data_IF_223887727208
#
_entry.id   IF_223887727208
#
_cell.length_a   1.000
_cell.length_b   1.000
_cell.length_c   1.000
_cell.angle_alpha   90.00
_cell.angle_beta   90.00
_cell.angle_gamma   90.00
#
_symmetry.space_group_name_H-M   'P 1'
#
loop_
_entity.id
_entity.type
_entity.pdbx_description
1 polymer ?
#
# COMPACT_ATOMS: atom_id res chain seq x y z
N UNK A 1 -9.54 28.30 -5.46
CA UNK A 1 -9.35 27.30 -5.53
C UNK A 1 -8.31 26.39 -4.76
N UNK A 2 -9.16 25.02 -4.22
CA UNK A 2 -8.57 24.26 -3.53
C UNK A 2 -6.82 23.71 -3.46
N UNK A 3 -5.57 24.18 -2.75
CA UNK A 3 -4.70 23.69 -2.12
C UNK A 3 -4.71 22.65 -2.93
N UNK A 4 -3.27 22.28 -3.68
CA UNK A 4 -2.65 21.44 -4.45
C UNK A 4 -2.50 19.81 -3.54
N UNK A 5 -1.92 20.54 -1.84
CA UNK A 5 -1.37 19.73 -0.74
C UNK A 5 -2.03 19.21 -0.12
N UNK A 6 -3.49 19.40 -0.05
CA UNK A 6 -4.76 19.65 0.19
C UNK A 6 -5.04 17.66 -0.37
N UNK A 7 -5.20 18.09 -1.67
CA UNK A 7 -5.46 16.90 -2.75
C UNK A 7 -4.66 16.11 -2.32
N UNK A 8 -2.83 16.42 -2.65
CA UNK A 8 -2.49 14.98 -2.54
C UNK A 8 -2.43 14.48 -0.99
N UNK A 9 -2.32 15.07 -0.11
CA UNK A 9 -2.70 14.54 1.30
C UNK A 9 -4.25 13.34 1.45
N UNK A 10 -5.24 13.90 1.22
CA UNK A 10 -6.33 12.96 0.68
C UNK A 10 -6.26 12.00 0.15
N UNK A 11 -5.38 12.17 -1.24
CA UNK A 11 -5.61 10.77 -1.65
C UNK A 11 -4.48 10.02 -1.13
N UNK A 12 -3.41 10.18 -0.44
CA UNK A 12 -2.62 9.14 -0.07
C UNK A 12 -3.63 8.86 1.49
N UNK A 13 -4.08 9.47 2.33
CA UNK A 13 -4.83 9.06 3.34
C UNK A 13 -5.80 8.05 2.41
N UNK A 14 -7.03 8.32 1.68
CA UNK A 14 -7.91 7.26 0.85
C UNK A 14 -6.73 6.48 0.95
N UNK A 15 -5.77 6.17 0.21
CA UNK A 15 -5.35 4.77 -0.09
C UNK A 15 -4.61 3.69 0.85
N UNK A 16 -4.07 4.98 2.15
CA UNK A 16 -3.99 4.09 3.17
C UNK A 16 -5.02 3.39 4.20
N UNK A 17 -6.08 4.06 4.13
CA UNK A 17 -7.15 3.73 4.38
C UNK A 17 -7.47 1.81 3.54
N UNK A 18 -7.59 2.33 2.73
CA UNK A 18 -8.24 0.82 1.26
C UNK A 18 -7.50 -0.46 1.92
N UNK A 19 -6.04 0.37 1.77
CA UNK A 19 -5.15 -0.95 2.26
C UNK A 19 -5.82 -2.06 3.23
N UNK A 20 -5.45 -1.06 4.74
CA UNK A 20 -5.78 -1.26 5.75
C UNK A 20 -7.78 -1.92 6.04
N UNK A 21 -8.52 -1.60 5.23
CA UNK A 21 -9.68 -2.37 4.67
C UNK A 21 -9.61 -3.74 4.41
N UNK A 22 -8.50 -4.27 3.57
CA UNK A 22 -7.99 -5.22 3.16
C UNK A 22 -7.96 -6.07 4.06
N UNK A 23 -7.74 -5.92 4.75
CA UNK A 23 -7.84 -7.10 6.27
C UNK A 23 -9.17 -7.49 7.38
N UNK A 24 -9.64 -6.42 6.52
CA UNK A 24 -10.95 -6.57 7.91
C UNK A 24 -11.44 -8.19 7.16
N UNK A 25 -12.27 -8.38 8.50
CA UNK A 25 -13.03 -9.98 7.95
C UNK A 25 -12.64 -11.10 8.20
N UNK A 26 -11.02 -11.21 7.79
CA UNK A 26 -9.95 -12.01 7.56
C UNK A 26 -9.03 -13.08 8.81
N UNK A 27 -9.23 -14.25 8.67
CA UNK A 27 -8.54 -14.89 9.51
C UNK A 27 -6.82 -14.45 9.33
N UNK A 28 -6.25 -14.94 10.39
CA UNK A 28 -4.87 -15.13 10.78
C UNK A 28 -4.32 -15.80 9.45
N UNK A 29 -4.30 -16.66 9.10
CA UNK A 29 -4.04 -17.57 8.16
C UNK A 29 -4.31 -16.66 6.69
N UNK A 30 -5.14 -16.37 6.36
CA UNK A 30 -5.83 -15.59 5.47
C UNK A 30 -4.76 -14.10 4.92
N UNK A 31 -4.85 -13.53 6.03
CA UNK A 31 -3.65 -12.35 5.69
C UNK A 31 -2.03 -12.37 5.56
N UNK A 32 -1.73 -13.75 5.80
CA UNK A 32 -0.18 -13.99 6.04
C UNK A 32 -0.02 -14.97 5.14
N UNK A 33 -0.90 -15.69 4.24
CA UNK A 33 -0.22 -16.85 3.49
C UNK A 33 0.02 -16.19 2.62
N UNK A 34 0.88 -16.97 1.59
CA UNK A 34 1.46 -16.18 -0.05
C UNK A 34 -0.02 -16.53 -0.89
N UNK A 35 0.05 -15.55 -2.18
CA UNK A 35 -1.28 -15.79 -3.16
C UNK A 35 -0.36 -15.47 -4.46
N UNK A 36 0.76 -15.04 -4.11
CA UNK A 36 1.85 -15.20 -5.41
C UNK A 36 3.41 -16.36 -5.35
N UNK A 37 3.14 -16.35 -6.29
CA UNK A 37 4.74 -17.05 -6.44
C UNK A 37 5.73 -16.03 -5.88
N UNK A 38 6.50 -14.59 -5.95
CA UNK A 38 6.97 -14.27 -5.18
C UNK A 38 6.38 -13.75 -2.91
N UNK A 39 5.41 -14.70 -3.01
CA UNK A 39 5.11 -14.32 -1.35
C UNK A 39 4.55 -13.58 -0.92
N UNK A 40 3.85 -12.84 -1.80
CA UNK A 40 3.30 -11.93 -1.93
C UNK A 40 1.72 -11.98 -0.99
N UNK A 41 1.67 -11.37 0.47
CA UNK A 41 0.46 -11.42 1.13
C UNK A 41 -0.05 -9.97 1.95
N UNK A 42 -1.31 -10.07 2.52
CA UNK A 42 -1.77 -8.78 2.61
C UNK A 42 -1.26 -8.37 3.84
N UNK A 43 -0.50 -8.92 4.98
CA UNK A 43 0.06 -8.53 6.23
C UNK A 43 1.33 -8.02 5.78
N UNK A 44 2.16 -8.47 4.88
CA UNK A 44 3.20 -8.25 4.05
C UNK A 44 2.88 -6.91 3.59
N UNK A 45 1.85 -6.82 3.16
CA UNK A 45 1.87 -5.16 2.10
C UNK A 45 1.63 -3.89 2.99
N UNK A 46 1.05 -4.53 4.60
CA UNK A 46 0.80 -3.46 5.40
C UNK A 46 2.15 -3.40 5.75
N UNK A 47 2.95 -4.20 6.18
CA UNK A 47 4.45 -4.11 7.01
C UNK A 47 5.11 -3.10 6.24
N UNK A 48 5.15 -3.58 4.24
CA UNK A 48 6.52 -2.72 3.77
C UNK A 48 5.59 -1.48 3.74
N UNK A 49 4.14 -1.11 3.01
CA UNK A 49 4.01 0.13 3.81
C UNK A 49 4.22 1.19 4.51
N UNK A 50 4.36 0.32 6.04
CA UNK A 50 4.54 0.79 7.90
C UNK A 50 6.39 1.52 7.34
N UNK A 51 7.23 0.27 6.76
CA UNK A 51 8.16 1.21 6.70
C UNK A 51 8.84 2.16 5.81
N UNK A 52 8.12 2.36 4.46
CA UNK A 52 8.31 3.03 3.21
C UNK A 52 8.19 4.48 3.67
N UNK A 53 6.54 4.27 4.69
CA UNK A 53 6.06 5.56 5.30
C UNK A 53 6.99 6.13 6.85
N UNK A 54 7.51 5.32 7.27
CA UNK A 54 8.39 5.84 7.82
C UNK A 54 9.87 6.60 7.46
N UNK A 55 10.05 5.81 6.54
CA UNK A 55 11.48 6.35 5.84
C UNK A 55 10.72 7.40 5.03
N UNK A 56 10.22 7.69 4.28
CA UNK A 56 10.05 8.38 2.81
C UNK A 56 9.34 9.77 3.83
N UNK A 57 8.55 9.87 5.20
CA UNK A 57 7.65 11.31 5.77
C UNK A 57 8.67 11.22 7.52
N UNK A 58 9.68 10.54 7.17
CA UNK A 58 10.59 10.89 8.45
C UNK A 58 12.12 11.04 7.99
N UNK A 59 12.79 9.89 7.86
CA UNK A 59 13.83 9.96 7.36
C UNK A 59 14.60 11.07 6.32
N UNK A 60 13.71 10.92 5.22
CA UNK A 60 14.02 11.88 4.20
C UNK A 60 13.93 13.43 4.40
N UNK A 61 13.43 13.68 5.70
CA UNK A 61 12.79 15.01 5.67
C UNK A 61 13.72 15.52 7.21
N UNK A 62 14.76 14.65 8.07
CA UNK A 62 15.42 14.81 9.08
C UNK A 62 14.40 14.65 10.39
N UNK A 63 13.48 14.21 10.06
CA UNK A 63 11.79 14.04 10.86
C UNK A 63 11.90 12.11 11.29
N UNK A 64 12.52 11.06 11.87
CA UNK A 64 13.00 9.68 11.85
C UNK A 64 11.44 9.65 13.07
N UNK A 65 10.86 8.49 12.08
CA UNK A 65 9.85 8.09 12.87
C UNK A 65 10.21 7.30 14.41
N UNK A 66 9.74 7.71 15.60
CA UNK A 66 10.84 7.39 16.63
C UNK A 66 11.01 5.70 17.21
N UNK A 67 9.70 4.78 16.72
CA UNK A 67 10.34 3.61 16.79
C UNK A 67 10.98 2.93 15.54
N UNK A 68 11.73 1.76 15.71
CA UNK A 68 12.87 0.72 15.52
C UNK A 68 12.36 0.58 14.34
N UNK A 69 12.90 0.42 13.01
CA UNK A 69 12.77 -0.21 11.54
C UNK A 69 13.46 -1.02 11.24
N UNK A 70 13.85 -2.51 11.97
CA UNK A 70 14.73 -3.43 12.03
C UNK A 70 14.77 -3.83 10.00
N UNK A 71 13.60 -4.30 10.13
CA UNK A 71 13.31 -4.65 8.10
C UNK A 71 14.07 -3.88 7.33
N UNK A 72 14.52 -2.69 7.04
CA UNK A 72 14.71 -1.83 6.42
C UNK A 72 16.63 -1.42 7.19
N UNK A 73 17.17 -2.69 7.79
CA UNK A 73 18.32 -2.55 8.58
C UNK A 73 19.57 -3.56 7.16
N UNK A 74 20.40 -2.70 6.38
CA UNK A 74 21.10 -3.31 5.18
C UNK A 74 21.56 -4.29 5.31
N UNK A 75 21.51 -5.20 7.04
CA UNK A 75 21.91 -6.32 7.06
C UNK A 75 21.18 -8.04 7.50
N UNK A 76 19.31 -6.83 7.13
CA UNK A 76 18.06 -7.78 6.97
C UNK A 76 18.31 -8.31 5.68
N UNK A 77 17.72 -9.64 5.76
CA UNK A 77 17.53 -10.17 4.50
C UNK A 77 16.32 -9.67 3.68
N UNK A 78 16.78 -9.37 1.90
CA UNK A 78 15.44 -8.64 1.15
C UNK A 78 14.33 -9.66 1.28
N UNK A 79 13.20 -8.42 1.83
CA UNK A 79 11.69 -8.91 1.74
C UNK A 79 11.28 -9.17 2.92
N UNK A 80 12.03 -8.79 3.58
CA UNK A 80 11.52 -9.11 5.63
C UNK A 80 10.73 -7.88 5.90
N UNK A 81 10.82 -6.81 5.62
CA UNK A 81 9.47 -5.72 5.59
C UNK A 81 8.55 -6.23 4.59
N UNK A 82 8.16 -7.27 3.04
CA UNK A 82 7.28 -7.89 3.01
C UNK A 82 6.72 -9.20 3.76
N UNK A 83 7.24 -9.37 4.96
CA UNK A 83 6.69 -10.68 5.36
C UNK A 83 6.87 -10.68 7.31
N UNK A 84 5.68 -10.45 7.29
CA UNK A 84 5.27 -11.21 8.69
C UNK A 84 5.66 -12.54 9.39
N UNK A 85 6.30 -12.01 10.46
CA UNK A 85 6.70 -13.23 11.11
C UNK A 85 5.89 -13.96 12.13
N UNK A 86 5.59 -15.17 12.55
CA UNK A 86 4.75 -15.89 13.81
C UNK A 86 4.58 -15.05 15.12
N UNK A 87 6.22 -14.60 15.29
CA UNK A 87 6.50 -13.53 16.30
C UNK A 87 5.77 -12.51 16.23
N UNK A 88 5.36 -11.98 15.19
CA UNK A 88 5.00 -10.10 15.15
C UNK A 88 3.68 -10.26 14.86
N UNK A 89 2.71 -9.81 15.41
CA UNK A 89 1.35 -10.09 15.94
C UNK A 89 0.73 -8.74 14.96
N UNK A 90 -0.21 -9.14 14.94
CA UNK A 90 -0.95 -8.52 13.43
C UNK A 90 -1.34 -7.46 13.90
N UNK A 91 -1.88 -7.15 14.81
CA UNK A 91 -2.41 -5.83 16.24
C UNK A 91 -1.57 -4.78 16.34
N UNK A 92 -0.13 -5.32 16.47
CA UNK A 92 1.43 -4.44 16.48
C UNK A 92 1.57 -4.10 15.51
N UNK A 93 1.31 -4.62 14.08
CA UNK A 93 1.62 -4.27 12.94
C UNK A 93 0.67 -3.22 12.70
N UNK A 94 -0.43 -3.53 12.26
CA UNK A 94 -1.61 -2.56 12.48
C UNK A 94 -1.68 -0.72 13.08
N UNK A 95 -1.25 -1.18 14.68
CA UNK A 95 -0.85 -0.13 15.50
C UNK A 95 0.18 0.59 14.88
N UNK A 96 1.40 -0.03 14.37
CA UNK A 96 2.60 0.79 14.07
C UNK A 96 1.87 1.63 12.31
N UNK A 97 1.20 0.91 11.42
CA UNK A 97 1.12 1.13 10.54
C UNK A 97 0.18 2.78 10.24
N UNK A 98 -0.89 2.74 11.51
CA UNK A 98 -1.41 3.89 12.16
C UNK A 98 -0.75 4.37 12.53
N UNK A 99 0.63 4.58 13.79
CA UNK A 99 1.24 5.67 14.02
C UNK A 99 2.45 6.29 13.06
N UNK A 100 2.41 5.49 11.92
CA UNK A 100 3.84 6.09 10.85
C UNK A 100 2.66 6.75 10.12
N UNK A 101 1.65 6.70 9.77
CA UNK A 101 0.81 7.31 9.11
C UNK A 101 0.23 8.65 9.85
N UNK A 102 0.14 8.37 11.15
CA UNK A 102 -0.23 10.15 12.07
C UNK A 102 1.35 10.63 11.82
N UNK A 103 2.12 9.99 11.87
CA UNK A 103 3.57 10.79 12.07
C UNK A 103 3.83 11.38 10.42
N UNK A 104 3.43 11.04 9.34
CA UNK A 104 3.50 11.48 8.23
C UNK A 104 2.07 12.65 8.24
N UNK A 105 1.55 12.54 8.62
CA UNK A 105 0.46 13.08 8.43
C UNK A 105 0.72 14.72 9.07
N UNK A 106 1.12 14.44 10.40
CA UNK A 106 1.81 15.74 10.52
C UNK A 106 3.36 16.57 10.03
N UNK A 107 3.90 15.78 9.36
CA UNK A 107 5.19 16.51 8.31
C UNK A 107 3.98 16.88 7.62
N UNK A 108 3.82 16.17 6.91
CA UNK A 108 2.53 16.86 5.78
C UNK A 108 2.14 18.03 6.10
N UNK A 109 1.45 17.95 7.40
CA UNK A 109 0.67 19.51 7.87
C UNK A 109 1.34 20.56 7.36
N UNK A 110 2.98 19.89 8.25
CA UNK A 110 3.85 21.54 9.03
C UNK A 110 4.75 21.65 7.79
N UNK A 111 5.37 20.70 6.87
CA UNK A 111 6.14 21.54 5.97
C UNK A 111 5.46 21.68 4.33
N UNK A 112 5.97 22.55 3.83
CA UNK A 112 5.52 23.26 2.66
C UNK A 112 6.19 22.60 1.55
N UNK A 113 5.11 22.47 -0.17
CA UNK A 113 5.32 21.14 -0.67
C UNK A 113 6.84 21.41 -1.31
N UNK A 114 7.28 22.56 -1.43
CA UNK A 114 8.72 22.65 -1.78
C UNK A 114 9.80 22.48 -1.02
N UNK A 115 9.61 22.19 0.06
CA UNK A 115 10.34 21.98 1.36
C UNK A 115 11.52 20.41 0.93
N UNK A 116 12.88 20.75 1.12
CA UNK A 116 13.64 20.04 0.42
C UNK A 116 13.89 18.65 1.26
N UNK A 117 14.31 17.64 0.50
CA UNK A 117 14.47 16.32 1.18
C UNK A 117 16.20 15.57 0.49
N UNK A 118 16.04 14.41 1.41
CA UNK A 118 17.04 13.85 0.86
C UNK A 118 16.60 12.30 1.01
N UNK A 119 16.56 11.85 -0.06
CA UNK A 119 16.34 9.91 -0.17
C UNK A 119 17.49 9.52 -0.11
N UNK A 120 18.26 8.76 0.88
CA UNK A 120 19.64 8.03 1.00
C UNK A 120 20.25 7.00 0.39
N UNK A 121 19.06 6.47 -0.01
CA UNK A 121 18.80 4.75 -0.95
C UNK A 121 18.09 5.12 -2.67
N UNK A 122 18.38 6.33 -2.95
CA UNK A 122 17.90 6.36 -4.82
C UNK A 122 19.60 7.18 -5.37
N UNK A 123 19.35 6.97 -6.32
CA UNK A 123 20.74 7.52 -7.24
C UNK A 123 21.08 9.19 -6.81
N UNK A 124 22.54 8.93 -6.53
CA UNK A 124 22.96 10.39 -6.05
C UNK A 124 22.09 12.00 -6.94
N UNK A 125 21.88 11.35 -8.15
CA UNK A 125 21.01 12.53 -8.98
C UNK A 125 20.03 12.97 -9.09
N UNK A 126 19.74 11.90 -7.98
CA UNK A 126 17.82 11.64 -7.95
C UNK A 126 17.80 11.65 -6.81
N UNK A 127 18.50 11.73 -5.69
CA UNK A 127 17.95 11.62 -4.40
C UNK A 127 17.71 12.86 -3.46
N UNK A 128 17.90 14.00 -4.48
CA UNK A 128 17.36 15.19 -3.56
C UNK A 128 15.85 15.81 -4.02
N UNK A 129 15.10 15.52 -2.80
CA UNK A 129 13.72 16.09 -3.14
C UNK A 129 13.46 16.62 -2.67
N UNK A 130 11.45 17.37 -3.39
CA UNK A 130 10.63 18.06 -2.12
C UNK A 130 9.66 17.36 -1.49
N UNK A 131 9.04 18.02 -1.06
CA UNK A 131 7.81 17.13 -0.42
C UNK A 131 6.60 16.76 -1.14
N UNK A 132 6.50 17.61 -2.48
CA UNK A 132 5.81 17.22 -3.30
C UNK A 132 6.04 16.00 -4.12
N UNK A 133 7.60 15.72 -4.82
CA UNK A 133 8.02 14.80 -5.26
C UNK A 133 7.66 13.48 -4.30
N UNK A 134 7.63 13.61 -2.90
CA UNK A 134 7.17 12.16 -2.39
C UNK A 134 5.80 11.68 -1.65
N UNK A 135 5.04 13.15 -1.68
CA UNK A 135 3.89 12.83 -1.76
C UNK A 135 3.04 12.36 -3.10
N UNK A 136 3.78 12.25 -3.97
CA UNK A 136 3.74 11.58 -5.30
C UNK A 136 3.79 10.50 -5.71
N UNK A 137 5.44 10.04 -4.99
CA UNK A 137 6.00 8.73 -4.74
C UNK A 137 5.43 8.29 -3.86
N UNK A 138 4.84 8.20 -2.82
CA UNK A 138 4.00 7.78 -1.88
C UNK A 138 2.87 7.38 -2.10
N UNK A 139 2.17 8.07 -2.66
CA UNK A 139 0.57 7.85 -3.64
C UNK A 139 0.81 6.80 -4.56
N UNK A 140 1.41 6.97 -5.54
CA UNK A 140 1.48 5.83 -6.23
C UNK A 140 2.20 4.55 -5.94
N UNK A 141 3.37 4.61 -4.68
CA UNK A 141 3.23 3.53 -4.04
C UNK A 141 2.39 2.84 -2.87
N UNK A 142 1.58 3.28 -2.32
CA UNK A 142 0.22 2.84 -1.96
C UNK A 142 -0.81 2.68 -2.71
N UNK A 143 -0.83 3.12 -4.00
CA UNK A 143 -1.91 2.33 -4.66
C UNK A 143 -2.04 1.31 -5.52
N UNK A 144 -0.39 1.51 -5.80
CA UNK A 144 -0.25 0.35 -6.31
C UNK A 144 -0.15 -1.18 -5.86
N UNK A 145 0.31 -0.70 -4.28
CA UNK A 145 0.37 -1.90 -3.44
C UNK A 145 -1.56 -1.99 -2.86
N UNK A 146 -2.30 -1.23 -2.93
CA UNK A 146 -3.84 -1.02 -2.92
C UNK A 146 -4.07 -1.94 -4.26
N UNK A 147 -3.95 -2.02 -5.21
CA UNK A 147 -3.76 -2.41 -6.30
C UNK A 147 -3.64 -4.40 -6.17
N UNK A 148 -2.62 -4.15 -5.51
CA UNK A 148 -2.27 -6.21 -5.18
C UNK A 148 -3.17 -6.47 -4.53
N UNK A 149 -3.39 -5.56 -3.13
CA UNK A 149 -4.40 -6.05 -2.32
C UNK A 149 -5.64 -6.28 -2.41
N UNK A 150 -5.95 -5.73 -3.76
CA UNK A 150 -7.63 -6.21 -4.19
C UNK A 150 -7.84 -7.21 -4.91
N UNK A 151 -6.30 -7.91 -5.46
CA UNK A 151 -6.65 -9.04 -6.14
C UNK A 151 -6.41 -10.19 -5.55
N UNK A 152 -5.39 -9.89 -4.07
CA UNK A 152 -5.18 -11.19 -3.18
C UNK A 152 -6.61 -11.58 -2.42
N UNK A 153 -7.19 -10.46 -1.91
CA UNK A 153 -8.75 -10.48 -1.52
C UNK A 153 -9.46 -10.82 -2.17
N UNK A 154 -9.81 -10.67 -3.28
CA UNK A 154 -10.68 -11.50 -4.18
C UNK A 154 -10.41 -13.02 -4.32
N UNK A 155 -9.13 -13.71 -4.52
CA UNK A 155 -8.46 -15.22 -4.53
C UNK A 155 -9.19 -15.58 -2.93
N UNK A 156 -8.72 -14.78 -2.05
CA UNK A 156 -9.07 -14.93 -0.37
C UNK A 156 -10.79 -15.59 -0.44
N UNK A 157 -11.44 -14.24 -0.79
CA UNK A 157 -12.66 -14.73 -0.37
C UNK A 157 -13.75 -14.21 -1.41
N UNK A 158 -13.02 -13.70 -2.38
CA UNK A 158 -14.23 -13.07 -3.90
C UNK A 158 -14.72 -11.78 -3.55
N UNK A 159 -14.14 -11.29 -1.99
CA UNK A 159 -14.35 -9.63 -1.78
C UNK A 159 -13.82 -8.73 -3.16
N UNK A 160 -13.85 -7.76 -3.51
CA UNK A 160 -13.71 -6.91 -4.54
C UNK A 160 -14.01 -5.40 -3.88
N UNK A 161 -13.87 -4.32 -4.70
CA UNK A 161 -13.78 -2.53 -4.45
C UNK A 161 -12.50 -1.74 -4.27
N UNK A 162 -12.86 -0.93 -4.33
CA UNK A 162 -11.84 0.19 -4.27
C UNK A 162 -11.80 1.30 -3.30
N UNK A 163 -12.50 1.39 -1.79
CA UNK A 163 -12.47 1.57 -0.50
C UNK A 163 -14.38 0.97 -0.23
N UNK A 164 -14.27 1.38 1.56
CA UNK A 164 -15.31 0.69 2.34
C UNK A 164 -16.24 1.72 1.45
N UNK A 165 -17.27 1.30 1.30
CA UNK A 165 -18.60 2.24 0.62
C UNK A 165 -18.42 2.37 -0.83
N UNK A 166 -17.40 2.33 -1.47
CA UNK A 166 -17.20 2.49 -2.75
C UNK A 166 -16.44 1.36 -3.62
N UNK A 167 -17.28 0.01 -4.04
CA UNK A 167 -16.67 -0.78 -4.94
C UNK A 167 -15.67 -0.84 -6.48
N UNK A 168 -16.28 0.77 -7.09
CA UNK A 168 -15.92 1.31 -8.13
C UNK A 168 -16.33 0.18 -9.38
N UNK A 169 -17.07 -1.07 -9.44
CA UNK A 169 -17.29 -2.06 -10.03
C UNK A 169 -19.18 -1.65 -10.69
N UNK A 170 -19.19 -2.50 -11.78
CA UNK A 170 -20.33 -2.34 -12.40
C UNK A 170 -21.74 -3.08 -11.38
N UNK A 171 -22.76 -2.66 -11.30
CA UNK A 171 -23.42 -3.09 -10.65
C UNK A 171 -24.38 -4.40 -11.45
N UNK A 172 -23.33 -5.57 -10.97
CA UNK A 172 -23.94 -6.89 -11.44
C UNK A 172 -24.67 -8.04 -10.57
N UNK A 173 -25.46 -8.23 -10.85
CA UNK A 173 -25.48 -9.76 -9.90
C UNK A 173 -24.62 -10.94 -10.04
N UNK A 174 -24.76 -11.63 -9.60
CA UNK A 174 -23.51 -13.16 -9.11
C UNK A 174 -23.95 -13.68 -10.48
N UNK A 175 -24.77 -14.03 -11.51
CA UNK A 175 -25.35 -14.18 -12.70
C UNK A 175 -24.37 -13.71 -14.03
N UNK A 176 -24.47 -12.57 -13.23
CA UNK A 176 -23.86 -11.54 -15.01
C UNK A 176 -22.71 -11.24 -14.56
N UNK A 177 -22.14 -11.72 -13.58
CA UNK A 177 -20.27 -11.63 -12.96
C UNK A 177 -20.12 -13.29 -13.47
N UNK A 178 -20.87 -13.83 -13.54
CA UNK A 178 -20.57 -15.74 -14.07
C UNK A 178 -20.50 -15.05 -15.63
N UNK A 179 -21.22 -14.78 -16.69
CA UNK A 179 -21.60 -14.59 -17.91
C UNK A 179 -20.42 -13.90 -18.01
N UNK A 180 -19.95 -12.39 -17.60
CA UNK A 180 -19.05 -11.38 -17.87
C UNK A 180 -17.27 -12.42 -18.15
N UNK A 181 -17.46 -12.85 -16.72
CA UNK A 181 -16.39 -13.67 -16.94
C UNK A 181 -16.32 -14.78 -18.17
N UNK A 182 -17.15 -15.64 -18.42
CA UNK A 182 -17.23 -16.53 -19.20
C UNK A 182 -16.71 -15.77 -20.83
N UNK A 183 -17.53 -14.27 -20.73
CA UNK A 183 -17.48 -13.78 -22.07
C UNK A 183 -16.02 -13.72 -22.19
N UNK A 184 -15.50 -13.23 -21.18
CA UNK A 184 -13.82 -12.52 -21.34
C UNK A 184 -13.12 -13.72 -21.70
N UNK A 185 -13.23 -15.15 -21.05
CA UNK A 185 -11.91 -16.63 -20.97
C UNK A 185 -12.50 -16.55 -22.26
N UNK A 186 -13.84 -16.72 -23.04
CA UNK A 186 -13.67 -17.24 -24.48
C UNK A 186 -13.03 -15.91 -25.09
N UNK A 187 -13.21 -14.65 -25.01
CA UNK A 187 -12.66 -13.76 -25.91
C UNK A 187 -10.84 -14.24 -25.94
N UNK A 188 -10.60 -14.31 -24.97
CA UNK A 188 -8.94 -14.60 -24.56
C UNK A 188 -8.28 -15.80 -25.54
N UNK A 189 -9.32 -16.77 -25.60
CA UNK A 189 -8.88 -18.32 -26.38
C UNK A 189 -9.06 -18.13 -27.58
N UNK A 190 -10.55 -16.70 -28.18
CA UNK A 190 -10.09 -17.16 -29.60
C UNK A 190 -9.16 -15.90 -30.03
N UNK A 191 -8.82 -15.01 -29.44
CA UNK A 191 -7.89 -13.98 -29.80
C UNK A 191 -6.07 -15.07 -29.68
N UNK A 192 -5.71 -16.02 -28.86
CA UNK A 192 -5.00 -16.99 -29.11
C UNK A 192 -4.98 -17.59 -30.10
N UNK A 193 -6.13 -17.66 -31.11
CA UNK A 193 -6.31 -18.72 -31.89
C UNK A 193 -6.17 -18.02 -33.68
N UNK A 194 -5.64 -16.72 -33.07
CA UNK A 194 -5.39 -16.19 -34.29
C UNK A 194 -4.05 -15.74 -34.83
#
# INVERSE_FOLDING_TARGET
MTDPKTHLHHYLRNARAAVLWKLEGLGEYDIRRPLTPTGTNLLGLVKHLTCTTADYFGTVFDRPFPDPQPWFDPDTAPGADMWATPEEPTAFLIDLYHRTGAHADSLITELDLDTEGRVPWWPAEDATVTLHRILVHMIDETNRHAGHADIIRELIDGSAGLRQGADNLPAHSPEQWTAHYNAVEQAARQAATR
#
